data_IF_276507661932
#
_entry.id   IF_276507661932
#
_cell.length_a   1.000
_cell.length_b   1.000
_cell.length_c   1.000
_cell.angle_alpha   90.00
_cell.angle_beta   90.00
_cell.angle_gamma   90.00
#
_symmetry.space_group_name_H-M   'P 1'
#
loop_
_entity.id
_entity.type
_entity.pdbx_description
1 polymer ?
#
# COMPACT_ATOMS: atom_id res chain seq x y z
N UNK A 1 -10.58 -25.32 26.60
CA UNK A 1 -10.44 -23.86 26.25
C UNK A 1 -9.79 -23.61 24.74
N UNK A 2 -10.12 -23.71 24.26
CA UNK A 2 -9.53 -22.40 22.86
C UNK A 2 -8.81 -21.49 22.73
N UNK A 3 -7.33 -21.73 23.07
CA UNK A 3 -6.74 -20.36 23.45
C UNK A 3 -6.92 -19.43 21.68
N UNK A 4 -6.74 -18.01 21.99
CA UNK A 4 -6.99 -17.00 20.96
C UNK A 4 -5.78 -16.26 20.77
N UNK A 5 -5.14 -16.24 19.84
CA UNK A 5 -4.73 -15.15 20.08
C UNK A 5 -5.25 -13.84 19.44
N UNK A 6 -4.81 -12.69 20.22
CA UNK A 6 -5.63 -11.28 19.82
C UNK A 6 -5.01 -10.63 19.03
N UNK A 7 -5.03 -9.99 17.59
CA UNK A 7 -4.13 -8.88 16.87
C UNK A 7 -5.63 -7.76 16.19
N UNK A 8 -4.67 -6.46 16.69
CA UNK A 8 -5.29 -5.54 15.90
C UNK A 8 -5.13 -5.29 14.53
N UNK A 9 -6.00 -5.25 13.40
CA UNK A 9 -5.50 -5.08 12.04
C UNK A 9 -6.31 -4.14 11.15
N UNK A 10 -6.27 -3.41 10.20
CA UNK A 10 -6.86 -3.12 9.20
C UNK A 10 -7.78 -3.92 8.47
N UNK A 11 -9.09 -3.72 8.76
CA UNK A 11 -10.15 -4.26 7.34
C UNK A 11 -10.53 -2.70 6.40
N UNK A 12 -10.47 -3.33 5.07
CA UNK A 12 -10.68 -2.58 4.43
C UNK A 12 -12.86 -2.54 3.98
N UNK A 13 -13.03 -1.33 4.30
CA UNK A 13 -14.47 -1.31 3.69
C UNK A 13 -14.93 -0.85 2.52
N UNK A 14 -14.09 -0.21 1.63
CA UNK A 14 -13.90 -0.39 0.02
C UNK A 14 -12.79 0.43 -0.21
N UNK A 15 -12.47 0.10 -1.25
CA UNK A 15 -11.24 0.81 -2.06
C UNK A 15 -11.66 1.19 -3.16
N UNK A 16 -10.90 2.33 -3.68
CA UNK A 16 -11.58 3.18 -5.13
C UNK A 16 -9.94 3.77 -5.56
N UNK A 17 -9.97 3.64 -7.36
CA UNK A 17 -8.78 4.45 -7.80
C UNK A 17 -9.28 5.46 -8.19
N UNK A 18 -8.73 6.86 -7.79
CA UNK A 18 -9.44 8.18 -7.73
C UNK A 18 -8.06 9.10 -8.56
N UNK A 19 -8.71 9.74 -9.61
CA UNK A 19 -7.26 10.51 -10.09
C UNK A 19 -7.31 12.04 -9.36
N UNK A 20 -6.43 12.86 -8.45
CA UNK A 20 -6.90 14.09 -8.33
C UNK A 20 -5.87 14.70 -9.39
N UNK A 21 -6.25 16.18 -9.89
CA UNK A 21 -5.49 17.13 -10.53
C UNK A 21 -5.42 18.27 -9.87
N UNK A 22 -4.39 18.92 -10.09
CA UNK A 22 -3.64 20.12 -10.22
C UNK A 22 -3.42 21.04 -11.58
N UNK A 23 -3.79 22.11 -11.97
CA UNK A 23 -3.25 22.31 -12.76
C UNK A 23 -3.09 24.23 -12.56
N UNK A 24 -1.41 24.75 -12.88
CA UNK A 24 -0.82 26.13 -12.40
C UNK A 24 0.00 26.31 -13.85
N UNK A 25 -0.42 27.57 -14.39
CA UNK A 25 -0.22 28.72 -14.92
C UNK A 25 0.79 29.47 -14.67
N UNK A 26 2.08 29.56 -16.18
CA UNK A 26 2.99 30.93 -15.32
C UNK A 26 3.68 30.46 -14.62
N UNK A 27 3.56 29.38 -13.90
CA UNK A 27 4.85 29.22 -12.84
C UNK A 27 6.26 29.58 -13.29
N UNK A 28 6.73 30.78 -12.61
CA UNK A 28 7.93 31.49 -12.17
C UNK A 28 9.10 30.72 -12.40
N UNK A 29 10.27 30.73 -13.36
CA UNK A 29 11.49 29.90 -13.24
C UNK A 29 12.62 30.68 -12.77
N UNK A 30 13.20 30.13 -11.70
CA UNK A 30 14.82 30.69 -11.56
C UNK A 30 15.83 29.53 -11.35
N UNK A 31 17.03 30.19 -12.09
CA UNK A 31 17.07 31.35 -12.99
C UNK A 31 16.27 31.30 -14.39
N UNK A 32 16.65 32.25 -14.54
CA UNK A 32 16.19 32.71 -16.52
C UNK A 32 16.49 31.90 -17.01
N UNK A 33 15.54 31.03 -18.10
CA UNK A 33 16.11 30.08 -19.43
C UNK A 33 16.70 30.76 -20.85
N UNK A 34 17.27 30.73 -21.44
CA UNK A 34 17.77 31.25 -22.76
C UNK A 34 16.52 31.09 -23.98
N UNK A 35 16.17 31.67 -24.37
CA UNK A 35 15.45 31.44 -25.67
C UNK A 35 15.46 30.15 -26.05
N UNK A 36 14.96 29.02 -26.62
CA UNK A 36 14.88 27.89 -27.17
C UNK A 36 15.37 26.86 -26.67
N UNK A 37 15.16 26.87 -25.02
CA UNK A 37 15.31 26.12 -23.90
C UNK A 37 13.83 24.92 -23.96
N UNK A 38 14.05 23.96 -23.62
CA UNK A 38 13.21 22.86 -23.86
C UNK A 38 13.12 22.00 -22.31
N UNK A 39 12.28 21.33 -21.99
CA UNK A 39 12.13 20.52 -20.92
C UNK A 39 12.62 19.31 -21.67
N UNK A 40 13.43 18.54 -20.41
CA UNK A 40 14.10 16.95 -21.00
C UNK A 40 13.08 16.69 -20.18
N UNK A 41 11.86 15.49 -20.87
CA UNK A 41 10.89 14.68 -20.24
C UNK A 41 10.93 13.26 -19.36
N UNK A 42 12.64 12.93 -19.70
CA UNK A 42 13.20 11.44 -19.41
C UNK A 42 13.82 11.63 -18.50
N UNK A 43 14.82 12.66 -18.11
CA UNK A 43 15.41 13.49 -17.06
C UNK A 43 14.41 13.84 -15.90
N UNK A 44 13.10 14.21 -16.40
CA UNK A 44 12.37 14.99 -15.16
C UNK A 44 11.83 13.81 -14.41
N UNK A 45 11.85 14.01 -12.92
CA UNK A 45 11.18 13.30 -12.01
C UNK A 45 10.61 13.85 -11.12
N UNK A 46 9.08 13.28 -10.77
CA UNK A 46 8.07 13.79 -10.03
C UNK A 46 7.51 12.91 -9.20
N UNK A 47 7.71 12.86 -7.49
CA UNK A 47 7.71 12.43 -6.23
C UNK A 47 6.39 13.33 -5.46
N UNK A 48 5.41 12.46 -4.97
CA UNK A 48 4.77 12.36 -4.57
C UNK A 48 4.26 11.70 -3.41
N UNK A 49 4.00 12.25 -2.10
CA UNK A 49 3.77 11.89 -0.70
C UNK A 49 2.86 12.20 -0.24
N UNK A 50 1.41 11.51 0.57
CA UNK A 50 0.26 12.04 0.90
C UNK A 50 0.65 11.68 2.40
N UNK A 51 0.46 13.07 2.91
CA UNK A 51 0.83 13.26 4.21
C UNK A 51 -0.19 13.41 5.47
N UNK A 52 -1.48 13.62 4.59
CA UNK A 52 -2.82 13.19 5.25
C UNK A 52 -3.98 13.23 4.58
N UNK A 53 -4.91 12.01 4.74
CA UNK A 53 -6.45 11.88 4.10
C UNK A 53 -7.35 12.01 5.38
N UNK A 54 -7.99 12.58 4.95
CA UNK A 54 -9.48 13.12 5.68
C UNK A 54 -10.47 12.52 5.15
N UNK A 55 -11.33 11.30 6.00
CA UNK A 55 -12.18 11.20 5.72
C UNK A 55 -13.09 12.37 5.96
N UNK A 56 -14.92 12.17 5.04
CA UNK A 56 -15.50 13.07 5.29
C UNK A 56 -16.49 11.87 4.99
N UNK A 57 -17.99 11.32 5.74
CA UNK A 57 -19.27 10.88 5.77
C UNK A 57 -19.86 12.20 5.64
N UNK A 58 -21.47 11.79 4.56
CA UNK A 58 -22.10 12.66 3.93
C UNK A 58 -23.53 11.67 4.39
N UNK A 59 -24.24 11.27 5.56
CA UNK A 59 -25.42 10.81 5.68
C UNK A 59 -26.39 10.98 4.84
N UNK A 60 -26.62 12.31 4.55
CA UNK A 60 -27.75 13.24 3.96
C UNK A 60 -27.88 12.59 2.39
N UNK A 61 -26.73 12.72 1.90
CA UNK A 61 -26.88 12.11 0.52
C UNK A 61 -26.11 10.59 0.27
N UNK A 62 -25.94 9.99 1.58
CA UNK A 62 -25.23 8.44 1.15
C UNK A 62 -24.15 8.42 0.64
N UNK A 63 -23.30 9.36 1.39
CA UNK A 63 -21.27 9.29 0.13
C UNK A 63 -20.63 9.55 0.72
N UNK A 64 -19.33 9.36 0.67
CA UNK A 64 -18.26 8.97 0.90
C UNK A 64 -17.22 10.41 0.38
N UNK A 65 -16.36 11.32 0.88
CA UNK A 65 -15.34 12.26 0.70
C UNK A 65 -14.47 11.99 1.19
N UNK A 66 -13.29 12.04 0.39
CA UNK A 66 -11.85 12.38 1.07
C UNK A 66 -11.42 13.83 0.74
N UNK A 67 -10.05 14.37 1.66
CA UNK A 67 -9.65 15.65 1.19
C UNK A 67 -8.04 15.00 1.63
N UNK A 68 -7.24 15.03 0.50
CA UNK A 68 -5.92 14.64 0.69
C UNK A 68 -4.72 16.13 0.34
N UNK A 69 -3.62 16.01 1.72
CA UNK A 69 -3.34 16.59 1.73
C UNK A 69 -1.54 16.28 1.35
N UNK A 70 -1.19 16.54 0.32
CA UNK A 70 0.09 15.92 -0.54
C UNK A 70 1.23 16.85 -0.20
N UNK A 71 2.44 16.21 -0.11
CA UNK A 71 3.77 16.97 -0.36
C UNK A 71 4.56 16.77 -1.61
N UNK A 72 5.06 17.66 -3.01
CA UNK A 72 5.67 17.45 -4.17
C UNK A 72 6.89 17.93 -4.09
N UNK A 73 7.91 16.90 -4.61
CA UNK A 73 9.05 16.85 -5.06
C UNK A 73 9.25 16.78 -6.77
N UNK A 74 9.75 17.91 -7.13
CA UNK A 74 9.80 17.68 -8.96
C UNK A 74 11.53 18.47 -9.12
N UNK A 75 12.16 17.69 -10.13
CA UNK A 75 13.56 17.41 -10.50
C UNK A 75 12.84 18.22 -11.58
N UNK A 76 12.75 19.24 -12.46
CA UNK A 76 12.82 19.33 -13.89
C UNK A 76 13.89 19.37 -14.65
N UNK A 77 14.31 18.79 -15.57
CA UNK A 77 15.78 18.77 -16.06
C UNK A 77 15.38 20.08 -17.83
N UNK A 78 15.82 20.72 -17.57
CA UNK A 78 15.91 21.85 -19.03
C UNK A 78 17.20 21.50 -19.60
N UNK A 79 16.53 21.26 -20.95
CA UNK A 79 18.33 21.24 -21.81
C UNK A 79 18.45 22.89 -22.27
N UNK A 80 19.35 23.66 -22.58
CA UNK A 80 20.04 24.83 -22.79
C UNK A 80 20.62 24.78 -23.86
N UNK A 81 20.07 26.02 -25.09
CA UNK A 81 21.03 26.04 -26.44
C UNK A 81 22.19 26.50 -26.13
N UNK A 82 23.45 25.34 -26.41
CA UNK A 82 24.80 25.95 -26.33
C UNK A 82 25.12 25.97 -24.57
N UNK A 83 24.29 25.61 -23.46
CA UNK A 83 24.77 25.77 -22.39
C UNK A 83 24.69 24.19 -21.38
N UNK A 84 25.64 24.08 -20.66
CA UNK A 84 25.16 23.05 -19.63
C UNK A 84 23.25 22.61 -19.31
N UNK A 85 22.91 21.60 -19.63
CA UNK A 85 21.67 21.56 -18.84
C UNK A 85 21.53 21.63 -17.08
N UNK A 86 20.27 22.07 -16.97
CA UNK A 86 20.10 22.66 -15.51
C UNK A 86 18.92 21.78 -14.65
N UNK A 87 18.90 21.79 -13.54
CA UNK A 87 17.85 20.93 -12.89
C UNK A 87 17.02 22.08 -11.73
N UNK A 88 15.60 21.73 -12.08
CA UNK A 88 15.44 23.04 -11.50
C UNK A 88 14.79 21.72 -10.57
N UNK A 89 14.90 22.51 -8.77
CA UNK A 89 14.16 21.40 -8.08
C UNK A 89 13.33 22.41 -7.28
N UNK A 90 12.11 22.04 -6.94
CA UNK A 90 10.74 22.15 -6.54
C UNK A 90 10.23 21.46 -5.29
N UNK A 91 9.87 22.14 -4.26
CA UNK A 91 9.23 21.27 -3.25
C UNK A 91 8.35 22.14 -2.59
N UNK A 92 6.85 21.22 -2.50
CA UNK A 92 5.68 22.20 -1.80
C UNK A 92 4.66 21.33 -1.56
N UNK A 93 3.89 21.75 -0.59
CA UNK A 93 2.22 21.32 -0.21
C UNK A 93 0.96 21.62 -1.22
N UNK A 94 0.92 20.27 -1.32
CA UNK A 94 -0.68 20.64 -1.85
C UNK A 94 -1.68 19.88 -0.95
N UNK A 95 -3.18 20.73 -0.99
CA UNK A 95 -3.78 19.80 -0.48
C UNK A 95 -5.18 19.84 -1.86
N UNK A 96 -5.43 18.62 -2.42
CA UNK A 96 -7.03 18.34 -2.79
C UNK A 96 -8.02 18.38 -2.45
N UNK A 97 -9.00 19.28 -3.10
CA UNK A 97 -10.26 19.45 -2.73
C UNK A 97 -10.95 18.14 -2.63
N UNK A 98 -12.47 18.37 -1.53
CA UNK A 98 -12.67 16.66 -1.61
C UNK A 98 -13.30 15.85 -3.24
N UNK A 99 -12.43 14.79 -2.41
CA UNK A 99 -13.28 13.82 -3.95
C UNK A 99 -13.63 12.68 -3.31
N UNK A 100 -15.08 12.30 -4.53
CA UNK A 100 -16.07 11.28 -3.92
C UNK A 100 -15.41 9.94 -3.88
N UNK A 101 -16.05 9.43 -2.72
CA UNK A 101 -15.85 7.31 -3.08
C UNK A 101 -16.61 7.08 -3.37
N UNK A 102 -16.95 6.49 -4.50
CA UNK A 102 -18.29 5.68 -5.25
C UNK A 102 -18.06 4.11 -4.90
N UNK A 103 -17.30 3.52 -4.79
CA UNK A 103 -16.89 2.19 -4.41
C UNK A 103 -18.07 1.90 -3.35
N UNK A 104 -18.07 2.36 -2.28
CA UNK A 104 -18.91 2.06 -1.29
C UNK A 104 -19.94 3.20 -0.76
N UNK A 105 -20.70 2.89 -0.22
CA UNK A 105 -21.75 3.93 0.19
C UNK A 105 -21.76 3.76 2.17
N UNK A 106 -22.28 4.80 2.53
CA UNK A 106 -22.96 4.90 4.35
C UNK A 106 -23.70 3.81 4.18
N UNK A 107 -24.79 3.55 3.72
CA UNK A 107 -25.92 2.62 4.68
C UNK A 107 -25.20 1.20 4.04
N UNK A 108 -25.07 0.75 3.48
CA UNK A 108 -24.10 -0.24 3.49
C UNK A 108 -23.13 -0.94 4.34
N UNK A 109 -22.68 0.34 5.01
CA UNK A 109 -21.73 -0.40 6.76
C UNK A 109 -22.41 -0.30 7.64
N UNK A 110 -22.40 -1.37 8.66
CA UNK A 110 -22.87 -1.32 9.98
C UNK A 110 -22.32 0.52 10.92
N UNK A 111 -23.55 0.62 11.88
CA UNK A 111 -23.57 2.09 12.68
C UNK A 111 -22.47 2.06 13.12
N UNK A 112 -21.93 1.01 13.57
CA UNK A 112 -20.83 1.19 14.85
C UNK A 112 -19.44 1.10 13.89
N UNK A 113 -19.39 0.39 12.91
CA UNK A 113 -18.29 0.11 12.04
C UNK A 113 -18.15 1.56 11.45
N UNK A 114 -19.11 2.30 10.89
CA UNK A 114 -18.75 3.88 10.23
C UNK A 114 -18.50 4.71 11.15
N UNK A 115 -18.81 5.16 12.69
CA UNK A 115 -18.02 6.10 13.15
C UNK A 115 -16.94 5.84 13.42
N UNK A 116 -16.15 4.94 13.28
CA UNK A 116 -14.67 3.60 13.48
C UNK A 116 -13.75 3.95 11.38
N UNK A 117 -14.49 4.05 10.52
CA UNK A 117 -13.85 4.82 9.74
C UNK A 117 -13.03 5.70 9.54
N UNK A 118 -12.10 5.58 8.30
CA UNK A 118 -10.70 6.29 8.49
C UNK A 118 -10.19 5.83 6.95
N UNK A 119 -9.81 7.27 5.97
CA UNK A 119 -9.45 7.01 4.66
C UNK A 119 -7.90 6.72 4.82
N UNK A 120 -7.11 5.91 4.03
CA UNK A 120 -6.17 5.75 3.63
C UNK A 120 -5.43 5.42 2.56
N UNK A 121 -4.34 6.35 2.01
CA UNK A 121 -3.46 6.30 0.43
C UNK A 121 -2.99 4.89 0.52
N UNK A 122 -3.25 3.67 -0.31
CA UNK A 122 -2.37 2.39 -0.12
C UNK A 122 -1.63 2.65 -1.37
N UNK A 123 -1.67 3.58 -2.36
CA UNK A 123 -0.61 3.91 -3.39
C UNK A 123 -0.98 4.62 -4.69
N UNK A 124 0.07 5.76 -4.83
CA UNK A 124 0.40 7.08 -5.31
C UNK A 124 1.19 6.94 -6.67
N UNK A 125 0.43 7.04 -8.14
CA UNK A 125 1.16 7.56 -8.85
C UNK A 125 1.15 8.62 -9.41
N UNK A 126 2.33 9.73 -9.43
CA UNK A 126 2.34 10.88 -9.71
C UNK A 126 2.86 11.20 -11.55
N UNK A 127 1.73 12.03 -12.09
CA UNK A 127 2.39 11.94 -13.81
C UNK A 127 2.52 13.84 -13.92
N UNK A 128 3.04 14.12 -14.81
CA UNK A 128 3.45 15.48 -14.67
C UNK A 128 3.93 16.33 -16.41
N UNK A 129 3.11 16.76 -16.89
CA UNK A 129 2.63 17.44 -18.23
C UNK A 129 3.33 18.94 -17.81
N UNK A 130 4.26 19.07 -18.15
CA UNK A 130 4.88 20.62 -18.42
C UNK A 130 4.95 21.33 -19.77
N UNK A 131 4.74 22.48 -19.49
CA UNK A 131 5.12 23.37 -21.51
C UNK A 131 5.77 24.31 -20.79
N UNK A 132 6.70 24.51 -21.17
CA UNK A 132 7.88 26.12 -21.17
C UNK A 132 7.54 26.83 -22.45
N UNK A 133 7.53 28.31 -21.28
CA UNK A 133 7.71 29.50 -22.25
C UNK A 133 8.79 30.25 -21.94
N UNK A 134 9.91 29.41 -22.45
CA UNK A 134 10.83 30.67 -21.88
C UNK A 134 11.63 32.44 -22.21
N UNK A 135 9.60 32.47 -23.02
CA UNK A 135 10.31 34.28 -23.15
C UNK A 135 9.59 34.88 -22.53
N UNK A 136 8.69 34.30 -21.44
CA UNK A 136 8.06 34.90 -20.16
C UNK A 136 8.77 34.48 -18.59
N UNK A 137 9.62 33.60 -19.07
CA UNK A 137 10.19 32.99 -17.86
C UNK A 137 9.78 32.27 -17.12
N UNK A 138 8.52 31.48 -17.69
CA UNK A 138 7.51 30.95 -17.17
C UNK A 138 7.63 29.83 -17.84
N UNK A 139 6.65 28.61 -16.64
CA UNK A 139 5.84 27.18 -17.39
C UNK A 139 4.65 27.00 -17.00
N UNK A 140 3.63 25.92 -17.50
CA UNK A 140 2.33 25.77 -17.47
C UNK A 140 2.65 24.56 -16.99
N UNK A 141 2.18 24.29 -15.88
CA UNK A 141 1.76 22.25 -15.14
C UNK A 141 0.80 21.78 -15.40
N UNK A 142 0.62 20.63 -15.32
CA UNK A 142 -0.77 19.64 -14.94
C UNK A 142 -0.11 18.48 -14.21
N UNK A 143 -0.51 18.64 -12.88
CA UNK A 143 -0.06 17.90 -11.76
C UNK A 143 -1.25 16.65 -12.17
N UNK A 144 -0.73 15.13 -12.27
CA UNK A 144 -2.04 14.23 -11.99
C UNK A 144 -1.22 12.76 -10.79
N UNK A 145 -2.15 12.66 -10.16
CA UNK A 145 -1.95 11.73 -9.03
C UNK A 145 -2.72 10.53 -9.06
N UNK A 146 -2.68 9.84 -9.40
CA UNK A 146 -3.26 8.83 -9.29
C UNK A 146 -3.38 7.93 -8.12
N UNK A 147 -4.45 8.29 -7.68
CA UNK A 147 -4.05 7.55 -5.72
C UNK A 147 -5.20 6.25 -5.41
N UNK A 148 -4.75 5.50 -4.80
CA UNK A 148 -5.46 4.47 -4.47
C UNK A 148 -6.39 4.50 -3.42
N UNK A 149 -7.39 4.57 -2.70
CA UNK A 149 -8.10 5.32 -1.37
C UNK A 149 -9.09 3.90 -1.16
N UNK A 150 -8.38 3.79 0.26
CA UNK A 150 -9.38 2.13 0.84
C UNK A 150 -9.73 3.34 2.33
N UNK A 151 -11.33 3.15 2.51
CA UNK A 151 -11.97 3.19 3.84
C UNK A 151 -11.47 1.90 4.71
N UNK A 152 -10.93 2.29 5.54
CA UNK A 152 -10.98 1.07 6.41
C UNK A 152 -11.43 1.72 8.31
N UNK A 153 -11.42 0.36 8.57
CA UNK A 153 -11.41 0.96 10.23
C UNK A 153 -10.51 -0.36 10.83
N UNK A 154 -9.71 -0.24 12.06
CA UNK A 154 -9.63 -1.41 13.14
C UNK A 154 -10.35 -2.21 13.24
N UNK A 155 -10.13 -3.66 13.51
CA UNK A 155 -10.40 -4.77 13.41
C UNK A 155 -9.79 -5.73 14.66
N UNK A 156 -10.28 -6.62 15.48
CA UNK A 156 -9.56 -7.04 16.47
C UNK A 156 -10.17 -8.68 15.76
N UNK A 157 -9.25 -9.42 15.41
CA UNK A 157 -9.03 -10.67 14.73
C UNK A 157 -8.67 -11.62 15.69
N UNK A 158 -9.57 -12.90 15.62
CA UNK A 158 -9.31 -13.80 16.89
C UNK A 158 -8.76 -14.83 15.94
N UNK A 159 -7.22 -15.58 16.33
CA UNK A 159 -7.07 -16.54 15.32
C UNK A 159 -6.99 -17.79 16.31
N UNK A 160 -7.55 -18.89 15.96
CA UNK A 160 -7.17 -19.68 16.55
C UNK A 160 -5.98 -20.50 17.14
N UNK A 161 -5.34 -20.73 18.48
CA UNK A 161 -4.20 -21.19 18.67
C UNK A 161 -4.34 -22.80 17.94
N UNK A 162 -3.36 -23.35 17.65
CA UNK A 162 -3.33 -24.45 17.30
C UNK A 162 -3.40 -25.27 18.52
N UNK A 163 -4.15 -26.09 19.28
CA UNK A 163 -4.12 -27.39 20.40
C UNK A 163 -3.14 -28.25 19.77
N UNK A 164 -2.16 -28.66 19.85
CA UNK A 164 -1.39 -29.44 19.72
C UNK A 164 -2.04 -31.00 19.63
N UNK A 165 -2.37 -31.48 18.89
CA UNK A 165 -3.41 -32.35 18.86
C UNK A 165 -2.10 -33.46 17.85
N UNK A 166 -1.62 -34.74 18.58
CA UNK A 166 -1.31 -35.38 17.85
C UNK A 166 -2.20 -36.71 17.08
N UNK A 167 -1.78 -36.76 15.89
CA UNK A 167 -2.63 -37.35 14.91
C UNK A 167 -1.82 -38.27 13.53
N UNK A 168 -2.25 -39.57 13.59
CA UNK A 168 -1.18 -40.43 13.09
C UNK A 168 -0.66 -40.36 11.28
N UNK A 169 0.61 -40.78 11.25
CA UNK A 169 1.04 -40.08 9.75
C UNK A 169 0.37 -41.31 8.77
N UNK A 170 -0.12 -40.38 7.79
CA UNK A 170 -0.46 -41.22 6.75
C UNK A 170 -0.03 -40.52 5.70
N UNK A 171 0.68 -41.62 4.29
CA UNK A 171 1.48 -41.03 3.36
C UNK A 171 0.15 -40.15 2.42
N UNK A 172 1.37 -39.11 1.40
CA UNK A 172 0.28 -38.65 0.70
C UNK A 172 0.18 -39.46 -0.57
N UNK A 173 -0.94 -39.12 -1.70
CA UNK A 173 -1.03 -39.61 -3.00
C UNK A 173 -1.23 -38.90 -3.43
N UNK A 174 -0.74 -38.52 -5.15
CA UNK A 174 -0.42 -37.27 -5.52
C UNK A 174 -1.78 -36.57 -6.26
N UNK A 175 -2.01 -35.50 -5.91
CA UNK A 175 -2.91 -34.17 -6.32
C UNK A 175 -2.54 -33.22 -5.37
N UNK A 176 -2.11 -32.18 -5.50
CA UNK A 176 -2.44 -30.84 -5.15
C UNK A 176 -3.77 -30.39 -4.61
N UNK A 177 -3.91 -30.61 -3.16
CA UNK A 177 -5.62 -30.53 -3.26
C UNK A 177 -6.38 -28.98 -4.01
N UNK A 178 -7.07 -28.76 -4.12
CA UNK A 178 -7.03 -27.48 -4.30
C UNK A 178 -7.05 -25.87 -3.14
N UNK A 179 -7.01 -26.40 -1.80
CA UNK A 179 -6.88 -25.99 -0.71
C UNK A 179 -4.75 -25.68 -0.99
N UNK A 180 -4.38 -26.33 -1.33
CA UNK A 180 -3.12 -25.96 -1.49
C UNK A 180 -2.74 -24.98 -2.77
N UNK A 181 -3.37 -24.58 -3.81
CA UNK A 181 -3.41 -23.67 -4.58
C UNK A 181 -3.65 -22.42 -3.79
N UNK A 182 -4.66 -22.61 -3.40
CA UNK A 182 -5.41 -21.08 -2.33
C UNK A 182 -4.61 -20.77 -1.47
N UNK A 183 -3.80 -21.64 -0.44
CA UNK A 183 -3.19 -21.21 0.39
C UNK A 183 -1.54 -20.63 0.01
N UNK A 184 -1.09 -21.42 -0.80
CA UNK A 184 -0.15 -20.75 -1.95
C UNK A 184 0.23 -19.65 -2.39
N UNK A 185 -1.54 -19.08 -3.34
CA UNK A 185 -1.67 -17.94 -3.48
C UNK A 185 -1.76 -16.72 -2.25
N UNK A 186 -2.41 -16.94 -1.47
CA UNK A 186 -1.82 -16.05 -0.76
C UNK A 186 -0.92 -15.58 0.28
N UNK A 187 -0.03 -16.64 0.35
CA UNK A 187 0.92 -16.51 0.51
C UNK A 187 2.19 -15.79 -0.25
N UNK A 188 2.34 -16.04 -1.33
CA UNK A 188 2.84 -15.33 -2.75
C UNK A 188 2.39 -13.57 -2.80
N UNK A 189 0.66 -13.32 -2.10
CA UNK A 189 0.60 -12.15 -2.08
C UNK A 189 1.41 -11.47 -0.71
N UNK A 190 1.64 -12.13 0.14
CA UNK A 190 2.53 -11.81 1.28
C UNK A 190 3.61 -11.87 0.60
N UNK A 191 4.32 -12.16 0.41
CA UNK A 191 5.97 -12.02 -0.34
C UNK A 191 5.56 -11.10 -1.22
N UNK A 192 4.85 -10.64 -1.81
CA UNK A 192 4.60 -9.53 -3.01
C UNK A 192 4.56 -8.42 -2.28
N UNK A 193 3.95 -8.53 -1.02
CA UNK A 193 4.24 -6.95 0.13
C UNK A 193 5.11 -6.92 0.72
N UNK A 194 5.91 -8.14 0.90
CA UNK A 194 7.23 -7.71 1.30
C UNK A 194 8.43 -7.06 0.62
N UNK A 195 8.25 -7.48 -0.54
CA UNK A 195 9.03 -7.18 -1.32
C UNK A 195 8.59 -5.20 -2.03
N UNK A 196 7.71 -4.86 -1.76
CA UNK A 196 7.19 -3.51 -2.37
C UNK A 196 7.00 -2.62 -0.83
N UNK A 197 7.17 -3.22 0.72
CA UNK A 197 6.83 -2.25 1.72
C UNK A 197 8.07 -2.47 2.34
N UNK A 198 9.29 -3.24 1.96
CA UNK A 198 10.22 -3.44 2.90
C UNK A 198 11.29 -3.41 1.77
N UNK A 199 11.89 -2.33 2.07
CA UNK A 199 13.28 -2.00 0.92
C UNK A 199 14.51 -2.90 1.49
N UNK A 200 15.19 -2.96 0.29
CA UNK A 200 16.21 -4.25 0.30
C UNK A 200 17.13 -4.04 1.87
N UNK A 201 17.42 -4.81 2.47
CA UNK A 201 17.64 -5.26 3.69
C UNK A 201 17.52 -6.59 3.90
N UNK A 202 18.22 -7.09 5.37
CA UNK A 202 18.30 -8.65 5.48
C UNK A 202 16.86 -9.04 6.80
N UNK A 203 16.09 -8.18 7.29
CA UNK A 203 14.77 -8.54 7.62
C UNK A 203 13.97 -8.75 6.47
N UNK A 204 14.17 -8.10 5.11
CA UNK A 204 13.00 -8.33 3.70
C UNK A 204 13.33 -9.97 3.59
N UNK A 205 15.08 -10.09 2.95
CA UNK A 205 15.46 -11.36 2.71
C UNK A 205 14.61 -12.63 3.99
N UNK A 206 15.26 -12.25 5.00
CA UNK A 206 14.40 -13.06 6.00
C UNK A 206 12.68 -13.10 6.07
N UNK A 207 12.34 -12.71 6.24
CA UNK A 207 10.77 -12.24 5.77
C UNK A 207 10.14 -13.32 4.46
N UNK A 208 10.92 -13.13 3.04
CA UNK A 208 10.76 -13.41 2.10
C UNK A 208 11.11 -15.06 2.30
N UNK A 209 12.02 -15.32 2.91
CA UNK A 209 12.32 -16.70 3.36
C UNK A 209 11.76 -17.63 4.26
N UNK A 210 10.90 -16.80 5.36
CA UNK A 210 10.07 -17.80 5.75
C UNK A 210 8.91 -18.26 4.92
N UNK A 211 8.73 -16.87 3.97
CA UNK A 211 7.14 -16.83 3.25
C UNK A 211 7.25 -18.36 2.67
N UNK A 212 8.79 -18.28 1.92
CA UNK A 212 9.14 -19.33 1.05
C UNK A 212 9.11 -20.68 1.77
N UNK A 213 9.59 -20.95 2.76
CA UNK A 213 9.57 -21.93 3.34
C UNK A 213 7.86 -22.43 3.66
N UNK A 214 7.20 -21.88 4.54
CA UNK A 214 6.04 -21.65 3.91
C UNK A 214 5.45 -22.46 3.37
N UNK A 215 5.79 -22.15 2.33
CA UNK A 215 5.33 -22.45 0.73
C UNK A 215 5.70 -24.04 0.62
N UNK A 216 6.66 -24.03 0.58
CA UNK A 216 7.43 -25.18 0.61
C UNK A 216 6.72 -26.49 1.48
N UNK A 217 6.80 -26.30 2.51
CA UNK A 217 6.05 -27.21 3.67
C UNK A 217 4.41 -27.04 3.30
N UNK A 218 3.76 -26.95 2.77
CA UNK A 218 2.15 -26.32 2.34
C UNK A 218 2.39 -27.46 0.76
N UNK A 219 3.17 -27.41 0.09
CA UNK A 219 3.84 -28.30 -1.17
C UNK A 219 4.16 -29.24 -0.73
N UNK A 220 4.11 -29.60 0.16
CA UNK A 220 4.91 -31.29 0.48
C UNK A 220 3.59 -31.77 1.73
N UNK A 221 2.30 -31.09 1.82
CA UNK A 221 1.52 -31.65 2.68
C UNK A 221 1.75 -31.32 4.26
N UNK A 222 3.37 -30.71 4.65
CA UNK A 222 3.68 -30.19 5.96
C UNK A 222 2.99 -29.08 6.66
N UNK A 223 1.49 -29.47 6.48
CA UNK A 223 0.73 -28.38 7.18
C UNK A 223 0.63 -27.21 8.82
N UNK A 224 1.07 -28.14 9.38
CA UNK A 224 1.58 -27.84 10.85
C UNK A 224 2.58 -27.09 10.65
N UNK A 225 3.93 -27.73 9.83
CA UNK A 225 5.17 -26.81 9.90
C UNK A 225 4.85 -25.66 9.30
N UNK A 226 4.40 -25.64 8.61
CA UNK A 226 3.61 -24.39 7.55
C UNK A 226 3.60 -22.92 9.04
N UNK A 227 2.21 -24.01 9.46
CA UNK A 227 1.86 -22.57 10.17
C UNK A 227 2.37 -22.21 11.54
N UNK A 228 3.34 -23.31 11.82
CA UNK A 228 4.51 -22.68 12.42
C UNK A 228 5.67 -22.15 12.41
N UNK A 229 5.82 -21.88 10.93
CA UNK A 229 6.63 -20.80 10.06
C UNK A 229 6.02 -19.55 10.09
N UNK A 230 4.34 -19.78 9.95
CA UNK A 230 3.74 -18.26 9.84
C UNK A 230 3.81 -17.56 10.85
N UNK A 231 3.72 -18.64 11.78
CA UNK A 231 3.45 -17.81 13.30
C UNK A 231 4.72 -17.06 13.81
N UNK A 232 6.11 -17.80 13.72
CA UNK A 232 7.50 -17.52 14.02
C UNK A 232 7.37 -15.86 13.34
N UNK A 233 6.55 -16.18 11.91
CA UNK A 233 7.09 -15.01 10.52
C UNK A 233 5.94 -13.37 11.52
N UNK A 234 5.09 -14.10 12.16
CA UNK A 234 4.17 -12.96 12.80
C UNK A 234 4.69 -12.33 14.19
N UNK A 235 5.56 -13.02 14.76
CA UNK A 235 6.27 -12.78 16.38
C UNK A 235 7.34 -11.44 15.24
N UNK A 236 8.21 -12.49 14.81
CA UNK A 236 9.12 -11.27 13.88
C UNK A 236 9.00 -9.98 13.29
N UNK A 237 7.72 -9.95 12.76
CA UNK A 237 7.32 -8.80 12.02
C UNK A 237 6.44 -8.00 13.39
N UNK A 238 5.62 -8.68 14.26
CA UNK A 238 5.27 -7.92 15.34
C UNK A 238 5.91 -7.04 16.38
N UNK A 239 6.93 -7.63 16.94
CA UNK A 239 8.51 -6.88 17.67
C UNK A 239 9.11 -5.85 16.47
N UNK A 240 9.24 -6.13 15.04
CA UNK A 240 9.77 -4.79 14.39
C UNK A 240 8.85 -3.84 14.35
N UNK A 241 7.38 -3.87 14.09
CA UNK A 241 6.66 -3.27 14.16
C UNK A 241 6.32 -2.11 15.73
N UNK A 242 6.58 -2.97 16.66
CA UNK A 242 6.64 -2.17 17.56
C UNK A 242 7.99 -1.32 17.95
N UNK A 243 8.73 -1.49 17.20
CA UNK A 243 9.95 -0.88 17.22
C UNK A 243 10.75 0.34 16.34
N UNK A 244 9.70 0.05 14.99
CA UNK A 244 9.72 0.89 14.44
C UNK A 244 8.37 1.51 13.90
N UNK A 245 7.97 3.22 14.54
CA UNK A 245 6.90 3.13 14.66
C UNK A 245 6.59 4.04 12.98
N UNK A 246 7.69 4.51 12.01
CA UNK A 246 7.81 5.22 10.90
C UNK A 246 7.27 4.42 9.93
N UNK A 247 7.38 2.75 10.16
CA UNK A 247 6.90 1.29 9.39
C UNK A 247 5.63 0.57 9.67
N UNK A 248 4.98 1.40 10.85
CA UNK A 248 3.59 0.45 11.44
C UNK A 248 2.76 0.17 10.28
N UNK A 249 2.27 1.45 9.14
CA UNK A 249 1.50 1.02 8.21
C UNK A 249 1.56 0.20 7.36
N UNK A 250 3.03 -0.04 6.91
CA UNK A 250 2.98 -0.81 5.82
C UNK A 250 3.50 -2.52 6.79
N UNK A 251 3.85 -2.70 7.69
CA UNK A 251 4.24 -3.51 8.68
C UNK A 251 2.28 -4.45 9.00
N UNK A 252 1.71 -3.19 9.24
CA UNK A 252 0.17 -3.84 9.55
C UNK A 252 -0.58 -4.53 8.30
N UNK A 253 -0.05 -4.36 7.48
CA UNK A 253 -1.08 -4.61 5.98
C UNK A 253 -0.11 -5.96 5.54
N UNK A 254 1.35 -6.54 6.25
CA UNK A 254 1.68 -7.65 5.88
C UNK A 254 1.30 -8.44 7.25
N UNK A 255 0.94 -7.83 8.52
CA UNK A 255 0.29 -9.17 8.90
C UNK A 255 -1.20 -9.30 8.92
N UNK A 256 -1.73 -8.36 8.64
CA UNK A 256 -3.32 -8.53 8.00
C UNK A 256 -3.04 -10.01 6.98
N UNK A 257 -2.71 -9.54 5.99
CA UNK A 257 -2.39 -10.69 4.62
C UNK A 257 -1.75 -12.35 5.42
N UNK A 258 -0.65 -12.14 6.36
CA UNK A 258 -0.31 -13.07 6.83
C UNK A 258 -1.20 -14.01 7.62
N UNK A 259 -2.77 -13.38 8.29
CA UNK A 259 -3.78 -13.50 9.56
C UNK A 259 -4.56 -14.24 8.16
N UNK A 260 -4.94 -13.58 7.54
CA UNK A 260 -5.83 -13.92 6.02
C UNK A 260 -5.51 -15.91 5.68
N UNK A 261 -3.67 -15.93 4.94
CA UNK A 261 -3.29 -16.61 4.71
C UNK A 261 -3.57 -18.06 5.59
N UNK A 262 -3.06 -17.84 6.86
CA UNK A 262 -3.23 -18.85 8.08
C UNK A 262 -4.68 -19.05 8.09
N UNK A 263 -5.72 -18.28 7.96
CA UNK A 263 -7.16 -18.30 7.95
C UNK A 263 -7.42 -19.78 6.88
N UNK A 264 -6.94 -19.22 5.37
CA UNK A 264 -7.32 -19.73 4.95
C UNK A 264 -6.74 -21.61 4.58
N UNK A 265 -5.17 -21.42 5.31
CA UNK A 265 -4.32 -22.80 5.38
C UNK A 265 -5.29 -23.66 6.45
N UNK A 266 -5.87 -22.68 7.58
CA UNK A 266 -6.46 -23.73 8.60
C UNK A 266 -7.91 -24.03 8.00
N UNK A 267 -8.45 -23.24 7.23
CA UNK A 267 -9.96 -23.98 6.42
C UNK A 267 -9.75 -25.12 5.78
N UNK A 268 -8.65 -25.51 4.85
CA UNK A 268 -8.09 -25.39 3.92
C UNK A 268 -7.54 -27.41 4.54
N UNK A 269 -7.85 -27.85 6.01
CA UNK A 269 -7.46 -28.68 6.21
C UNK A 269 -8.98 -29.63 7.33
N UNK A 270 -9.65 -28.28 7.35
CA UNK A 270 -11.21 -28.67 7.84
C UNK A 270 -12.44 -29.20 6.96
#
# INVERSE_FOLDING_TARGET
MALFDRFKADRVACDEIIILRDIERGVPIQPELPPGSTIDPDRTVVEAAITECKLRTDLANDRFFFTADAFISKDIAVDRPGLPSVTLEYGFNITFPEAMVAGCRPSQIQPDILRRLRCQIYDIKAQEYLTLDPAAGTFDETLILTVTVKIVFEDQILIPTPTPTVSPTVAPTVTPPICVVVSTLALEIVAGKIRAQIGPSALRDQLLHSVALAIKLLKMGLVQEALVVLSALTDNLQFVFNSAPFRRQALSLILGDIAVARIEIVNAIR
#
